data_IF_210987618857
#
_entry.id   IF_210987618857
#
_cell.length_a   1.000
_cell.length_b   1.000
_cell.length_c   1.000
_cell.angle_alpha   90.00
_cell.angle_beta   90.00
_cell.angle_gamma   90.00
#
_symmetry.space_group_name_H-M   'P 1'
#
loop_
_entity.id
_entity.type
_entity.pdbx_description
1 polymer ?
#
# COMPACT_ATOMS: atom_id res chain seq x y z
N UNK A 1 -16.85 12.68 14.94
CA UNK A 1 -15.58 13.15 14.52
C UNK A 1 -15.18 14.27 15.28
N UNK A 2 -15.45 14.74 16.13
CA UNK A 2 -14.99 15.70 16.88
C UNK A 2 -13.68 15.85 17.56
N UNK A 3 -13.45 14.30 18.01
CA UNK A 3 -11.92 14.45 18.33
C UNK A 3 -11.01 14.54 17.64
N UNK A 4 -11.05 13.98 16.06
CA UNK A 4 -10.64 14.40 14.86
C UNK A 4 -10.41 15.81 14.69
N UNK A 5 -11.66 16.83 14.77
CA UNK A 5 -11.47 18.04 14.70
C UNK A 5 -10.76 18.71 15.58
N UNK A 6 -10.70 17.90 16.76
CA UNK A 6 -10.67 18.77 18.17
C UNK A 6 -8.90 19.66 17.94
N UNK A 7 -8.60 21.04 18.61
CA UNK A 7 -7.40 21.37 19.14
C UNK A 7 -6.51 20.28 19.87
N UNK A 8 -7.04 19.62 20.14
CA UNK A 8 -5.65 18.80 21.49
C UNK A 8 -5.74 17.67 19.92
N UNK A 9 -6.25 17.24 18.92
CA UNK A 9 -5.66 15.88 18.39
C UNK A 9 -4.90 17.04 17.18
N UNK A 10 -5.05 18.12 16.72
CA UNK A 10 -4.08 18.55 15.97
C UNK A 10 -2.57 19.20 16.83
N UNK A 11 -2.68 19.62 17.78
CA UNK A 11 -1.58 19.61 18.40
C UNK A 11 -0.26 18.32 18.90
N UNK A 12 -1.52 17.48 18.79
CA UNK A 12 -0.66 16.07 19.41
C UNK A 12 -0.10 15.59 17.60
N UNK A 13 -0.49 15.60 17.05
CA UNK A 13 0.05 15.63 15.69
C UNK A 13 1.27 16.12 15.24
N UNK A 14 0.96 18.12 15.44
CA UNK A 14 2.28 18.58 14.88
C UNK A 14 3.66 17.96 15.96
N UNK A 15 2.75 18.18 17.57
CA UNK A 15 4.06 17.55 18.75
C UNK A 15 4.45 16.45 17.85
N UNK A 16 4.29 15.04 17.42
CA UNK A 16 4.66 14.07 17.08
C UNK A 16 5.54 14.29 15.57
N UNK A 17 4.90 15.20 14.54
CA UNK A 17 5.99 15.78 13.74
C UNK A 17 7.29 16.49 13.88
N UNK A 18 7.08 16.88 14.91
CA UNK A 18 8.38 17.29 15.80
C UNK A 18 9.19 16.66 16.13
N UNK A 19 8.65 15.80 17.06
CA UNK A 19 9.35 14.88 17.46
C UNK A 19 10.08 13.68 16.37
N UNK A 20 9.63 13.47 15.60
CA UNK A 20 9.95 12.36 14.75
C UNK A 20 10.48 13.09 13.29
N UNK A 21 10.46 14.56 13.73
CA UNK A 21 11.54 15.02 12.26
C UNK A 21 11.01 14.74 11.14
N UNK A 22 9.42 14.82 11.20
CA UNK A 22 8.68 14.53 9.75
C UNK A 22 8.34 15.93 9.46
N UNK A 23 8.40 15.64 7.63
CA UNK A 23 8.52 17.22 7.52
C UNK A 23 6.65 17.56 7.05
N UNK A 24 6.11 16.81 6.86
CA UNK A 24 4.88 16.37 6.81
C UNK A 24 3.87 15.71 6.90
N UNK A 25 2.49 15.41 7.11
CA UNK A 25 1.76 14.23 7.03
C UNK A 25 0.23 14.73 7.12
N UNK A 26 -0.63 13.58 6.09
CA UNK A 26 -1.82 13.99 5.82
C UNK A 26 -2.54 12.76 6.59
N UNK A 27 -3.82 13.15 6.80
CA UNK A 27 -4.38 11.71 7.52
C UNK A 27 -5.82 12.34 7.23
N UNK A 28 -6.14 10.80 6.53
CA UNK A 28 -7.47 10.25 6.57
C UNK A 28 -7.83 9.53 7.39
N UNK A 29 -9.24 9.88 7.90
CA UNK A 29 -10.37 9.18 8.66
C UNK A 29 -11.46 8.81 7.87
N UNK A 30 -11.67 7.41 8.20
CA UNK A 30 -13.27 6.60 7.74
C UNK A 30 -13.95 6.13 8.48
N UNK A 31 -14.93 7.12 8.94
CA UNK A 31 -15.63 5.98 10.19
C UNK A 31 -17.38 5.99 9.51
N UNK A 32 -17.53 4.88 9.42
CA UNK A 32 -19.57 4.81 8.96
C UNK A 32 -19.21 5.46 6.87
N UNK A 33 -20.32 6.08 6.95
CA UNK A 33 -20.32 7.30 5.76
C UNK A 33 -20.07 8.40 6.08
N UNK A 34 -18.97 8.12 6.88
CA UNK A 34 -17.97 10.08 7.14
C UNK A 34 -16.59 9.57 7.08
N UNK A 35 -16.19 10.70 5.55
CA UNK A 35 -15.12 10.68 5.91
C UNK A 35 -14.23 12.49 6.12
N UNK A 36 -13.12 11.84 6.69
CA UNK A 36 -12.91 13.34 7.02
C UNK A 36 -11.05 13.56 6.71
N UNK A 37 -10.30 14.44 6.45
CA UNK A 37 -8.88 14.26 6.07
C UNK A 37 -8.59 15.78 7.15
N UNK A 38 -7.23 15.46 7.32
CA UNK A 38 -6.31 16.91 7.42
C UNK A 38 -5.33 16.74 7.35
N UNK A 39 -4.16 17.60 6.73
CA UNK A 39 -2.69 18.18 6.82
C UNK A 39 -2.08 19.14 7.75
N UNK A 40 -0.91 18.86 7.95
CA UNK A 40 -0.07 19.10 8.39
C UNK A 40 1.46 19.49 8.27
N UNK A 41 2.34 20.26 8.57
CA UNK A 41 3.54 20.72 8.14
C UNK A 41 3.50 20.76 6.91
N UNK A 42 4.75 20.52 5.76
CA UNK A 42 4.96 21.10 4.28
C UNK A 42 4.96 19.66 3.68
N UNK A 43 4.76 19.88 2.51
CA UNK A 43 4.97 18.65 1.49
C UNK A 43 6.35 18.85 0.81
N UNK A 44 7.04 20.00 0.65
CA UNK A 44 8.50 20.07 0.20
C UNK A 44 9.34 21.55 1.28
N UNK A 45 10.46 21.10 1.41
CA UNK A 45 11.00 22.14 2.10
C UNK A 45 11.84 22.91 1.48
N UNK A 46 12.27 22.91 0.14
CA UNK A 46 12.71 23.61 -1.39
C UNK A 46 12.33 23.21 -2.16
N UNK A 47 11.40 23.95 -2.77
CA UNK A 47 10.67 25.03 -2.50
C UNK A 47 10.15 25.14 -1.29
N UNK A 48 9.70 25.86 -0.80
CA UNK A 48 8.87 25.69 0.69
C UNK A 48 7.59 25.21 0.22
N UNK A 49 6.61 24.15 0.60
CA UNK A 49 5.00 23.97 0.51
C UNK A 49 4.69 23.80 1.36
N UNK A 50 3.71 23.80 1.67
CA UNK A 50 2.33 23.55 2.78
C UNK A 50 2.23 22.17 2.30
N UNK A 51 1.69 21.47 3.26
CA UNK A 51 1.31 19.81 3.08
C UNK A 51 -0.31 20.01 3.31
N UNK A 52 -0.81 19.67 2.04
CA UNK A 52 -2.21 19.62 1.98
C UNK A 52 -2.92 18.18 1.58
N UNK A 53 -4.28 17.97 1.96
CA UNK A 53 -4.81 16.41 1.89
C UNK A 53 -4.86 16.41 0.40
N UNK A 54 -4.45 16.82 -0.58
CA UNK A 54 -4.50 16.60 -2.02
C UNK A 54 -3.01 16.46 -1.96
N UNK A 55 -2.09 16.30 -1.31
CA UNK A 55 -0.75 16.59 -1.60
C UNK A 55 -0.13 14.75 -2.12
N UNK A 56 0.13 14.55 -3.23
CA UNK A 56 0.74 13.52 -3.68
C UNK A 56 1.86 12.70 -2.84
N UNK A 57 1.61 10.99 -2.57
CA UNK A 57 2.70 10.56 -1.90
C UNK A 57 3.14 9.30 -2.64
N UNK A 58 4.21 8.49 -2.33
CA UNK A 58 4.39 7.08 -2.94
C UNK A 58 3.95 6.79 -1.59
N UNK A 59 3.06 5.56 -1.68
CA UNK A 59 2.50 4.74 -0.90
C UNK A 59 3.10 3.71 -0.32
N UNK A 60 4.36 3.36 -1.25
CA UNK A 60 5.03 2.00 -1.03
C UNK A 60 4.49 0.99 -0.68
N UNK A 61 4.91 -0.05 0.51
CA UNK A 61 4.21 -1.00 0.52
C UNK A 61 2.75 -1.22 0.72
N UNK A 62 1.92 -0.33 1.46
CA UNK A 62 0.28 -0.53 0.31
C UNK A 62 0.12 -0.83 -0.43
N UNK A 63 0.59 -0.62 -1.58
CA UNK A 63 0.38 -0.98 -2.91
C UNK A 63 0.36 -2.33 -2.91
N UNK A 64 0.84 -2.73 -2.47
CA UNK A 64 0.70 -4.89 -2.14
C UNK A 64 -0.81 -4.83 -2.22
N UNK A 65 -1.83 -4.34 -1.03
CA UNK A 65 -3.04 -4.19 -1.57
C UNK A 65 -4.02 -4.23 -2.43
N UNK A 66 -3.18 -2.96 -3.29
CA UNK A 66 -3.37 -2.64 -4.46
C UNK A 66 -3.61 -4.06 -5.39
N UNK A 67 -2.34 -4.32 -5.42
CA UNK A 67 -1.82 -5.45 -6.66
C UNK A 67 -2.26 -6.77 -6.03
N UNK A 68 -2.52 -7.01 -4.51
CA UNK A 68 -3.48 -8.39 -3.67
C UNK A 68 -5.05 -8.07 -4.51
N UNK A 69 -5.70 -7.59 -4.57
CA UNK A 69 -7.19 -6.53 -5.29
C UNK A 69 -7.43 -6.70 -6.65
N UNK A 70 -6.12 -6.47 -7.79
CA UNK A 70 -6.47 -6.78 -8.74
C UNK A 70 -6.07 -7.90 -8.97
N UNK A 71 -5.31 -8.62 -8.33
CA UNK A 71 -5.30 -10.23 -8.54
C UNK A 71 -6.10 -11.26 -8.05
N UNK A 72 -7.14 -10.44 -7.08
CA UNK A 72 -8.39 -11.22 -6.65
C UNK A 72 -9.56 -10.76 -7.84
N UNK A 73 -9.39 -9.91 -8.63
CA UNK A 73 -10.59 -9.57 -9.55
C UNK A 73 -9.77 -10.21 -10.92
N UNK A 74 -8.96 -10.99 -10.93
CA UNK A 74 -8.69 -11.66 -12.44
C UNK A 74 -9.02 -12.87 -12.20
N UNK A 75 -8.55 -13.36 -10.84
CA UNK A 75 -9.11 -14.54 -10.60
C UNK A 75 -10.81 -14.88 -10.16
N UNK A 76 -11.36 -13.96 -10.44
CA UNK A 76 -13.01 -14.11 -10.34
C UNK A 76 -13.65 -13.86 -11.83
N UNK A 77 -12.29 -13.19 -12.73
CA UNK A 77 -12.98 -13.03 -14.17
C UNK A 77 -12.34 -14.13 -14.94
N UNK A 78 -13.81 -14.68 -15.73
CA UNK A 78 -14.00 -15.81 -16.22
C UNK A 78 -12.85 -15.60 -18.14
N UNK A 79 -12.47 -14.70 -18.42
CA UNK A 79 -11.55 -14.46 -19.34
C UNK A 79 -9.83 -15.07 -18.83
N UNK A 80 -10.02 -15.13 -17.67
CA UNK A 80 -8.93 -15.67 -17.14
C UNK A 80 -8.36 -16.51 -16.57
N UNK A 81 -9.50 -18.34 -16.69
CA UNK A 81 -9.93 -19.30 -16.07
C UNK A 81 -8.50 -19.59 -15.70
N UNK A 82 -7.15 -19.39 -16.13
CA UNK A 82 -5.81 -19.95 -15.19
C UNK A 82 -5.72 -19.37 -14.45
N UNK A 83 -5.63 -18.12 -14.41
CA UNK A 83 -5.61 -17.24 -12.93
C UNK A 83 -6.24 -17.61 -11.60
N UNK A 84 -5.71 -18.59 -11.13
CA UNK A 84 -6.19 -19.25 -9.61
C UNK A 84 -5.03 -18.71 -8.43
N UNK A 85 -5.27 -19.00 -7.50
CA UNK A 85 -4.41 -18.73 -5.91
C UNK A 85 -3.87 -19.77 -5.72
N UNK A 86 -4.17 -21.10 -6.51
CA UNK A 86 -3.33 -22.14 -6.48
C UNK A 86 -2.36 -22.60 -7.75
N UNK A 87 -2.39 -21.96 -8.65
CA UNK A 87 -1.74 -21.48 -10.17
C UNK A 87 -0.59 -21.12 -9.43
N UNK A 88 0.40 -22.52 -10.54
CA UNK A 88 2.03 -21.85 -10.25
C UNK A 88 1.84 -20.60 -11.37
N UNK A 89 2.85 -20.11 -10.69
CA UNK A 89 3.69 -18.72 -11.29
C UNK A 89 4.52 -18.80 -12.83
N UNK A 90 5.20 -20.03 -12.30
CA UNK A 90 5.80 -20.71 -13.92
C UNK A 90 4.63 -21.00 -14.99
N UNK A 91 3.94 -21.38 -14.68
CA UNK A 91 2.88 -21.66 -15.76
C UNK A 91 2.00 -20.64 -16.41
N UNK A 92 1.98 -19.69 -15.35
CA UNK A 92 0.81 -18.34 -15.59
C UNK A 92 2.19 -16.88 -16.60
N UNK A 93 3.51 -17.57 -16.60
CA UNK A 93 4.07 -16.43 -17.34
C UNK A 93 5.63 -17.71 -17.73
N UNK A 94 5.27 -17.93 -18.58
CA UNK A 94 6.38 -19.28 -19.19
C UNK A 94 7.34 -18.59 -19.54
N UNK A 95 8.63 -18.76 -19.14
CA UNK A 95 9.92 -18.48 -19.66
C UNK A 95 10.35 -16.85 -18.93
N UNK A 96 9.46 -16.57 -18.16
CA UNK A 96 9.28 -15.28 -17.79
C UNK A 96 9.37 -15.33 -16.21
N UNK A 97 8.89 -15.93 -15.94
CA UNK A 97 9.06 -16.36 -14.12
C UNK A 97 10.33 -17.07 -13.89
N UNK A 98 11.14 -16.26 -13.16
CA UNK A 98 12.79 -16.41 -12.66
C UNK A 98 12.18 -16.55 -11.38
N UNK A 99 13.13 -17.95 -10.63
CA UNK A 99 13.42 -17.84 -9.07
C UNK A 99 15.01 -17.96 -8.81
N UNK A 100 15.78 -17.82 -8.48
CA UNK A 100 17.23 -17.70 -7.81
C UNK A 100 17.79 -19.41 -7.16
N UNK A 101 17.90 -20.16 -8.48
CA UNK A 101 17.85 -21.79 -7.68
C UNK A 101 17.17 -22.67 -8.06
N UNK A 102 17.42 -23.50 -7.80
CA UNK A 102 16.39 -24.88 -8.36
C UNK A 102 15.02 -25.45 -7.61
N UNK A 103 14.00 -25.86 -7.94
CA UNK A 103 13.06 -26.57 -7.32
C UNK A 103 11.96 -25.34 -7.21
N UNK A 104 11.90 -24.18 -7.07
CA UNK A 104 10.89 -23.20 -7.37
C UNK A 104 9.84 -23.42 -8.27
N UNK A 105 9.37 -24.27 -9.10
CA UNK A 105 8.95 -24.30 -10.39
C UNK A 105 7.45 -24.36 -9.69
N UNK A 106 7.20 -24.84 -8.35
CA UNK A 106 5.65 -24.92 -7.69
C UNK A 106 5.83 -23.71 -7.16
N UNK A 107 6.09 -22.28 -7.02
CA UNK A 107 5.62 -21.00 -6.32
C UNK A 107 4.24 -20.73 -6.89
N UNK A 108 2.92 -20.58 -5.93
CA UNK A 108 1.90 -20.20 -6.29
C UNK A 108 1.75 -18.72 -6.30
N UNK A 109 0.52 -18.47 -7.11
CA UNK A 109 0.18 -17.10 -6.95
C UNK A 109 -0.34 -16.74 -5.26
N UNK A 110 -0.91 -17.17 -4.86
CA UNK A 110 -0.78 -17.43 -3.19
C UNK A 110 0.66 -17.00 -2.38
N UNK A 111 1.79 -18.00 -2.63
CA UNK A 111 2.86 -17.78 -2.04
C UNK A 111 3.62 -16.52 -2.30
N UNK A 112 3.33 -15.93 -3.28
CA UNK A 112 3.58 -14.70 -3.98
C UNK A 112 2.94 -13.45 -3.12
N UNK A 113 1.71 -14.00 -2.83
CA UNK A 113 0.86 -12.84 -2.42
C UNK A 113 0.76 -12.70 -0.90
N UNK A 114 1.47 -13.58 -0.23
CA UNK A 114 1.81 -14.18 1.07
C UNK A 114 2.67 -14.40 1.99
N UNK A 115 4.06 -13.92 0.54
CA UNK A 115 5.27 -13.99 1.47
C UNK A 115 6.10 -15.16 1.48
N UNK A 116 5.28 -16.52 0.98
CA UNK A 116 5.98 -17.96 1.21
C UNK A 116 7.03 -18.31 0.48
N UNK A 117 6.97 -17.71 -0.98
CA UNK A 117 7.92 -18.07 -2.33
C UNK A 117 9.30 -18.50 -1.68
N UNK A 118 10.07 -17.86 -0.49
CA UNK A 118 10.86 -18.33 -0.31
C UNK A 118 12.03 -17.01 -0.51
N UNK A 119 11.83 -16.23 -1.40
CA UNK A 119 12.25 -15.29 -2.42
C UNK A 119 12.64 -14.22 -0.95
N UNK A 120 14.34 -13.97 -0.81
CA UNK A 120 14.45 -12.61 -0.26
C UNK A 120 14.04 -11.30 0.11
N UNK A 121 13.67 -10.67 1.22
CA UNK A 121 13.40 -9.48 1.09
C UNK A 121 14.48 -8.47 -0.03
#
# INVERSE_FOLDING_TARGET
MDLFHSPAFSARAEALIKKFHVPGLAIALVHKDVTASKAFGMASLEPARPMTTDTLFDIASASKSLTAASVALLVVDEKFPDVKYDAEMAKLLPGEFVMPGKGYEGVTVDDILSHRSGLAP
#
